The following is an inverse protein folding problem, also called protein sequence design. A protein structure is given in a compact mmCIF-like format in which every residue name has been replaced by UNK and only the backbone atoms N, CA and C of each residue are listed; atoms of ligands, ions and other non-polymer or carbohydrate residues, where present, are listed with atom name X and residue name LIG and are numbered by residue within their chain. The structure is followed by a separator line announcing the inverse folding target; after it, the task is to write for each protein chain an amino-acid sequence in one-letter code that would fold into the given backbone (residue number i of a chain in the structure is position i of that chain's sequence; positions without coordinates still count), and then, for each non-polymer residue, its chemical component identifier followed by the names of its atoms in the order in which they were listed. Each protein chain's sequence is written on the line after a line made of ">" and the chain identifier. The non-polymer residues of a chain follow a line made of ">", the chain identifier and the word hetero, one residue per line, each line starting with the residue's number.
data_IF_684458355702
#
_entry.id   IF_684458355702
#
_cell.length_a   1.000
_cell.length_b   1.000
_cell.length_c   1.000
_cell.angle_alpha   90.00
_cell.angle_beta   90.00
_cell.angle_gamma   90.00
#
_symmetry.space_group_name_H-M   'P 1'
#
loop_
_entity.id
_entity.type
_entity.pdbx_description
1 polymer ?
#
# COMPACT_ATOMS: atom_id res chain seq x y z
N UNK A 1 48.37 -5.16 88.66
CA UNK A 1 49.60 -5.77 87.47
C UNK A 1 48.18 -6.98 86.43
N UNK A 2 48.51 -6.57 85.30
CA UNK A 2 48.74 -7.69 84.43
C UNK A 2 47.21 -8.81 84.30
N UNK A 3 46.65 -9.28 82.91
CA UNK A 3 46.43 -10.21 82.12
C UNK A 3 45.65 -10.84 81.95
N UNK A 4 44.66 -10.56 80.55
CA UNK A 4 44.33 -11.46 79.51
C UNK A 4 43.15 -12.45 80.20
N UNK A 5 42.21 -12.52 78.95
CA UNK A 5 41.68 -13.38 77.82
C UNK A 5 40.44 -13.77 78.08
N UNK A 6 39.54 -13.93 77.64
CA UNK A 6 38.47 -15.04 76.54
C UNK A 6 37.09 -14.14 76.22
N UNK A 7 36.47 -14.27 75.00
CA UNK A 7 36.46 -14.66 73.59
C UNK A 7 35.61 -13.96 72.94
N UNK A 8 35.75 -14.50 72.03
CA UNK A 8 34.71 -14.10 70.68
C UNK A 8 33.38 -14.05 71.14
N UNK A 9 32.58 -13.35 69.61
CA UNK A 9 31.49 -13.46 69.31
C UNK A 9 31.21 -12.42 68.01
N UNK A 10 30.97 -13.16 66.66
CA UNK A 10 30.87 -11.99 65.69
C UNK A 10 28.96 -11.71 65.59
N UNK A 11 28.46 -10.97 64.96
CA UNK A 11 27.90 -11.14 63.98
C UNK A 11 27.16 -10.02 63.95
N UNK A 12 26.70 -9.16 62.45
CA UNK A 12 25.66 -8.41 62.06
C UNK A 12 24.84 -7.43 61.96
N UNK A 13 24.21 -6.65 62.10
CA UNK A 13 24.57 -6.07 60.26
C UNK A 13 24.27 -4.91 60.29
N UNK A 14 24.35 -4.15 59.39
CA UNK A 14 24.46 -3.01 59.56
C UNK A 14 23.35 -2.55 57.63
N UNK A 15 22.03 -1.75 58.07
CA UNK A 15 21.04 -1.54 56.83
C UNK A 15 21.38 -0.65 56.32
N UNK A 16 22.26 -0.72 55.30
CA UNK A 16 22.49 0.76 54.41
C UNK A 16 21.40 0.47 53.62
N UNK A 17 20.40 1.40 53.25
CA UNK A 17 19.12 1.43 52.05
C UNK A 17 19.94 2.06 51.19
N UNK A 18 20.15 1.33 50.03
CA UNK A 18 20.40 2.16 49.06
C UNK A 18 19.07 2.17 47.68
N UNK A 19 18.03 3.47 48.50
CA UNK A 19 16.92 4.15 47.01
C UNK A 19 17.99 4.06 45.93
N UNK A 20 18.19 3.13 44.77
CA UNK A 20 18.22 3.49 44.11
C UNK A 20 16.89 3.69 42.96
N UNK A 21 16.41 5.33 42.76
CA UNK A 21 15.64 5.07 42.47
C UNK A 21 15.71 4.67 41.02
N UNK A 22 15.12 4.41 40.32
CA UNK A 22 14.47 3.66 38.83
C UNK A 22 14.17 5.23 38.26
N UNK A 23 15.28 6.41 37.65
CA UNK A 23 14.98 7.05 36.46
C UNK A 23 14.54 6.30 35.38
N UNK A 24 13.09 5.62 35.22
CA UNK A 24 12.92 5.54 34.33
C UNK A 24 12.66 6.71 33.23
N UNK A 25 13.42 6.75 32.28
CA UNK A 25 13.61 7.85 31.27
C UNK A 25 12.12 7.56 30.75
N UNK A 26 10.75 8.94 30.55
CA UNK A 26 10.10 8.69 29.70
C UNK A 26 10.35 8.51 28.81
N UNK A 27 9.88 7.30 28.41
CA UNK A 27 9.99 6.88 26.65
C UNK A 27 9.36 7.89 26.07
N UNK A 28 9.89 7.91 25.08
CA UNK A 28 9.34 9.24 24.03
C UNK A 28 7.58 8.67 23.71
N UNK A 29 6.77 9.34 23.80
CA UNK A 29 5.57 9.35 23.25
C UNK A 29 5.45 8.76 22.02
N UNK A 30 5.00 7.38 21.51
CA UNK A 30 5.22 6.83 19.89
C UNK A 30 4.18 7.97 18.97
N UNK A 31 4.64 8.30 17.73
CA UNK A 31 4.26 9.10 17.03
C UNK A 31 2.64 8.21 17.01
N UNK A 32 2.05 9.56 16.73
CA UNK A 32 0.15 8.96 16.71
C UNK A 32 0.12 7.91 15.25
N UNK A 33 -0.47 6.94 15.20
CA UNK A 33 -1.16 6.23 14.18
C UNK A 33 -1.53 6.96 13.39
N UNK A 34 -1.42 7.20 12.45
CA UNK A 34 -2.32 7.68 10.90
C UNK A 34 -3.16 6.27 10.06
N UNK A 35 -4.14 6.10 9.86
CA UNK A 35 -4.62 5.39 9.20
C UNK A 35 -5.27 6.37 7.67
N UNK A 36 -5.24 5.76 6.35
CA UNK A 36 -5.91 6.13 5.46
C UNK A 36 -6.89 4.74 5.13
N UNK A 37 -8.21 5.12 4.90
CA UNK A 37 -9.53 4.04 4.74
C UNK A 37 -9.86 4.18 3.24
N UNK A 38 -9.45 3.34 2.32
CA UNK A 38 -9.76 3.49 1.11
C UNK A 38 -10.36 2.54 0.39
N UNK A 39 -11.72 3.31 -0.47
CA UNK A 39 -13.11 2.61 -0.81
C UNK A 39 -12.60 2.14 -2.18
N UNK A 40 -13.62 0.89 -1.86
CA UNK A 40 -13.56 0.13 -3.86
C UNK A 40 -14.74 0.26 -4.62
N UNK A 41 -14.78 0.01 -5.64
CA UNK A 41 -15.85 -0.39 -6.21
C UNK A 41 -15.81 -1.14 -7.98
N UNK A 42 -15.88 -2.49 -7.81
CA UNK A 42 -15.65 -3.34 -9.02
C UNK A 42 -16.86 -4.12 -9.21
N UNK A 43 -17.08 -4.62 -10.61
CA UNK A 43 -18.01 -5.26 -11.19
C UNK A 43 -18.65 -6.33 -10.15
N UNK A 44 -20.01 -6.68 -10.83
CA UNK A 44 -21.15 -7.52 -9.73
C UNK A 44 -20.28 -8.98 -9.83
N UNK A 45 -19.79 -9.31 -8.67
CA UNK A 45 -18.91 -10.97 -8.22
C UNK A 45 -19.79 -11.55 -7.24
N UNK A 46 -19.50 -12.63 -7.41
CA UNK A 46 -20.16 -13.71 -6.43
C UNK A 46 -18.99 -13.41 -5.21
N UNK A 47 -19.99 -13.28 -3.94
CA UNK A 47 -19.24 -13.71 -2.60
C UNK A 47 -19.03 -14.81 -2.02
N UNK A 48 -18.57 -15.77 -3.11
CA UNK A 48 -18.15 -17.45 -2.41
C UNK A 48 -16.67 -17.47 -2.20
N UNK A 49 -16.47 -18.09 -1.45
CA UNK A 49 -15.28 -18.91 -0.68
C UNK A 49 -13.97 -18.09 -1.52
N UNK A 50 -13.25 -17.37 -0.31
CA UNK A 50 -11.97 -16.95 -0.68
C UNK A 50 -11.76 -15.84 -1.98
N UNK A 51 -12.84 -14.99 -1.52
CA UNK A 51 -12.49 -13.91 -2.59
C UNK A 51 -12.20 -12.79 -1.24
N UNK A 52 -11.29 -12.17 -1.64
CA UNK A 52 -10.34 -11.25 -1.03
C UNK A 52 -9.80 -10.04 -1.82
N UNK A 53 -9.99 -8.57 -1.43
CA UNK A 53 -9.68 -7.60 -1.42
C UNK A 53 -8.21 -7.04 -0.89
N UNK A 54 -7.11 -7.34 -1.61
CA UNK A 54 -6.06 -6.45 -0.97
C UNK A 54 -4.74 -5.49 -1.53
N UNK A 55 -4.21 -5.00 -0.72
CA UNK A 55 -3.20 -4.46 -0.84
C UNK A 55 -1.81 -4.86 -0.85
N UNK A 56 -0.99 -4.61 -1.79
CA UNK A 56 -0.05 -5.73 -2.20
C UNK A 56 1.37 -5.10 -2.85
N UNK A 57 2.27 -5.27 -2.79
CA UNK A 57 3.47 -4.62 -3.24
C UNK A 57 4.81 -5.70 -3.50
N UNK A 58 5.23 -5.32 -3.91
CA UNK A 58 6.11 -6.38 -4.67
C UNK A 58 7.90 -6.51 -4.29
N UNK A 59 8.22 -7.12 -4.02
CA UNK A 59 9.44 -7.24 -3.56
C UNK A 59 10.70 -7.49 -4.57
N UNK A 60 11.78 -7.28 -5.02
CA UNK A 60 12.81 -7.67 -5.62
C UNK A 60 13.45 -9.04 -5.66
N UNK A 61 13.99 -9.63 -4.06
CA UNK A 61 14.22 -10.06 -3.80
C UNK A 61 16.01 -9.82 -4.20
N UNK A 62 16.19 -8.70 -3.49
CA UNK A 62 17.30 -7.89 -3.76
C UNK A 62 18.04 -7.95 -1.78
N UNK A 63 16.68 -8.39 -1.24
CA UNK A 63 17.29 -8.65 0.38
C UNK A 63 17.28 -10.33 0.41
N UNK A 64 18.27 -11.04 0.79
CA UNK A 64 18.45 -12.68 1.25
C UNK A 64 16.98 -12.98 2.55
N UNK A 65 17.15 -12.25 3.22
CA UNK A 65 16.08 -12.54 3.91
C UNK A 65 14.81 -12.37 3.67
N UNK A 66 14.36 -11.63 2.32
CA UNK A 66 13.26 -11.76 1.65
C UNK A 66 12.61 -12.45 0.77
N UNK A 67 11.90 -13.11 0.41
CA UNK A 67 11.48 -13.69 -0.76
C UNK A 67 10.96 -13.04 -1.12
N UNK A 68 11.47 -12.77 -2.72
CA UNK A 68 10.80 -12.28 -3.98
C UNK A 68 9.43 -12.26 -4.28
N UNK A 69 8.83 -11.32 -5.03
CA UNK A 69 7.28 -11.65 -5.15
C UNK A 69 6.34 -10.92 -4.47
N UNK A 70 4.90 -11.15 -4.92
CA UNK A 70 4.03 -10.54 -4.62
C UNK A 70 3.99 -11.31 -2.81
N UNK A 71 3.80 -9.69 -2.21
CA UNK A 71 3.71 -9.89 -0.81
C UNK A 71 2.57 -9.17 -0.26
N UNK A 72 1.50 -9.41 0.59
CA UNK A 72 0.05 -8.84 0.95
C UNK A 72 0.30 -7.63 2.01
N UNK A 73 0.06 -6.77 1.78
CA UNK A 73 0.15 -5.64 3.16
C UNK A 73 -1.02 -5.71 4.42
N UNK A 74 -2.12 -5.90 3.39
CA UNK A 74 -3.39 -6.10 4.05
C UNK A 74 -4.58 -6.01 3.39
N UNK A 75 -5.54 -6.93 3.98
CA UNK A 75 -7.02 -7.57 3.10
C UNK A 75 -8.05 -6.07 3.78
N UNK A 76 -8.92 -6.14 2.91
CA UNK A 76 -9.89 -5.38 2.96
C UNK A 76 -11.53 -6.14 3.34
N UNK A 77 -12.14 -5.25 3.44
CA UNK A 77 -13.70 -5.81 3.81
C UNK A 77 -14.67 -5.94 2.36
N UNK A 78 -15.06 -6.59 1.71
CA UNK A 78 -15.98 -6.82 0.71
C UNK A 78 -17.23 -6.66 1.03
N UNK A 79 -17.93 -6.12 0.27
CA UNK A 79 -19.53 -5.76 0.75
C UNK A 79 -20.35 -5.23 -0.57
N UNK A 80 -21.88 -5.17 -0.76
CA UNK A 80 -22.16 -4.38 -1.42
C UNK A 80 -22.03 -2.79 -1.46
N UNK A 81 -21.87 -1.75 -2.45
CA UNK A 81 -21.85 -0.76 -2.39
C UNK A 81 -22.69 0.19 -1.01
N UNK A 82 -22.20 0.82 -0.36
CA UNK A 82 -23.02 1.54 0.92
C UNK A 82 -23.80 0.68 1.85
N UNK A 83 -23.23 -0.62 1.81
CA UNK A 83 -23.74 -1.87 2.70
C UNK A 83 -22.98 -3.07 3.15
N UNK A 84 -22.13 -2.91 4.29
CA UNK A 84 -21.41 -4.08 5.38
C UNK A 84 -22.32 -4.98 5.26
N UNK A 85 -21.38 -6.12 4.68
CA UNK A 85 -21.92 -7.92 4.52
C UNK A 85 -20.63 -8.13 5.61
N UNK A 86 -21.47 -8.86 6.35
CA UNK A 86 -20.45 -9.61 7.51
C UNK A 86 -20.93 -10.91 7.38
N UNK A 87 -19.98 -11.48 7.48
CA UNK A 87 -20.04 -13.38 7.02
C UNK A 87 -21.13 -14.33 7.59
N UNK A 88 -21.81 -14.76 7.17
CA UNK A 88 -23.19 -15.32 7.42
C UNK A 88 -24.91 -14.38 7.45
N UNK A 89 -24.55 -13.32 7.12
CA UNK A 89 -25.48 -12.49 7.06
C UNK A 89 -26.55 -13.08 5.62
N UNK A 90 -28.21 -12.24 5.88
CA UNK A 90 -28.91 -12.66 4.63
C UNK A 90 -28.57 -12.44 3.58
N UNK A 91 -27.37 -11.92 3.03
CA UNK A 91 -26.87 -11.96 1.55
C UNK A 91 -25.66 -12.80 1.54
N UNK A 92 -25.49 -13.92 2.43
CA UNK A 92 -24.16 -14.60 2.43
C UNK A 92 -23.97 -15.96 0.98
N UNK A 93 -25.19 -15.28 0.14
CA UNK A 93 -24.71 -16.27 -1.16
C UNK A 93 -25.08 -15.27 -2.45
N UNK A 94 -24.80 -13.44 -2.22
CA UNK A 94 -24.96 -12.78 -2.99
C UNK A 94 -23.77 -12.34 -4.09
N UNK A 95 -24.20 -11.60 -4.52
CA UNK A 95 -22.99 -10.19 -5.59
C UNK A 95 -22.52 -9.46 -4.65
N UNK A 96 -21.16 -9.36 -4.81
CA UNK A 96 -21.01 -7.65 -4.18
C UNK A 96 -20.03 -7.43 -5.00
N UNK A 97 -20.09 -5.81 -4.95
CA UNK A 97 -19.84 -5.00 -6.04
C UNK A 97 -19.17 -3.41 -5.10
N UNK A 98 -18.51 -4.03 -4.11
CA UNK A 98 -17.38 -2.85 -3.10
C UNK A 98 -16.85 -3.38 -2.12
N UNK A 99 -15.77 -2.53 -1.83
CA UNK A 99 -15.07 -3.12 -0.27
C UNK A 99 -14.26 -1.83 -0.02
N UNK A 100 -14.02 -1.90 1.35
CA UNK A 100 -13.09 -1.11 2.05
C UNK A 100 -12.08 -1.49 2.51
N UNK A 101 -10.40 -1.17 2.23
CA UNK A 101 -9.32 -1.67 2.82
C UNK A 101 -8.30 -0.37 3.82
N UNK A 102 -8.00 -0.88 4.75
CA UNK A 102 -7.63 0.35 6.09
C UNK A 102 -5.73 0.46 5.46
N UNK A 103 -5.00 1.10 5.23
CA UNK A 103 -3.75 1.14 5.29
C UNK A 103 -2.85 2.02 6.39
N UNK A 104 -2.39 1.40 7.60
CA UNK A 104 -2.13 2.34 8.51
C UNK A 104 -0.72 2.28 8.55
N UNK A 105 -0.01 3.34 9.34
CA UNK A 105 0.90 3.65 9.01
C UNK A 105 2.03 2.73 9.47
N UNK A 106 1.38 1.45 10.63
CA UNK A 106 2.56 0.93 11.38
C UNK A 106 2.94 -0.44 9.91
N UNK A 107 2.07 -0.66 9.14
CA UNK A 107 2.35 -1.24 7.79
C UNK A 107 3.03 -0.80 6.94
N UNK A 108 3.15 0.69 6.60
CA UNK A 108 3.51 1.44 5.61
C UNK A 108 4.76 2.00 5.93
N UNK A 109 5.07 2.38 7.13
CA UNK A 109 6.47 3.14 7.75
C UNK A 109 7.91 1.58 7.57
N UNK A 110 7.49 0.43 7.92
CA UNK A 110 8.49 -0.36 7.59
C UNK A 110 8.89 -0.60 6.13
N UNK A 111 7.80 -0.09 5.25
CA UNK A 111 7.96 -0.40 3.63
C UNK A 111 9.07 0.96 3.17
N UNK A 112 8.51 1.83 3.60
CA UNK A 112 9.52 2.94 3.17
C UNK A 112 11.19 3.21 3.60
N UNK A 113 11.19 2.01 4.53
CA UNK A 113 12.86 1.52 5.06
C UNK A 113 13.51 0.92 4.14
N UNK A 114 12.32 0.09 3.52
CA UNK A 114 12.60 -1.33 2.90
C UNK A 114 13.37 -1.55 1.58
N UNK A 115 14.79 -1.51 1.38
CA UNK A 115 15.26 -1.30 0.05
C UNK A 115 14.81 -2.29 -1.05
N UNK A 116 14.47 -3.11 -0.26
CA UNK A 116 14.00 -4.25 -1.32
C UNK A 116 12.45 -3.68 -2.56
N UNK A 117 11.53 -3.03 -1.10
CA UNK A 117 10.20 -2.09 -1.84
C UNK A 117 11.25 -0.22 -2.69
N UNK A 118 12.15 0.29 -1.67
CA UNK A 118 11.91 1.74 -2.38
C UNK A 118 13.20 1.39 -3.33
N UNK A 119 12.61 1.25 -4.70
CA UNK A 119 14.01 1.13 -5.43
C UNK A 119 13.53 3.23 -6.35
N UNK A 120 14.25 3.11 -7.52
CA UNK A 120 14.82 4.16 -7.90
C UNK A 120 13.43 3.81 -9.17
N UNK A 121 12.71 5.12 -9.36
CA UNK A 121 11.68 4.98 -10.17
C UNK A 121 12.18 5.38 -11.99
N UNK A 122 13.06 5.68 -12.19
CA UNK A 122 13.39 5.52 -13.73
C UNK A 122 13.94 4.09 -13.96
N UNK A 123 14.07 3.11 -12.66
CA UNK A 123 15.00 2.13 -13.45
C UNK A 123 14.38 0.93 -13.16
N UNK A 124 12.90 1.12 -12.28
CA UNK A 124 11.98 0.05 -12.29
C UNK A 124 10.86 0.43 -13.15
N UNK A 125 10.22 1.52 -12.37
CA UNK A 125 8.55 1.84 -13.06
C UNK A 125 8.44 2.03 -14.20
N UNK A 126 9.89 3.27 -15.00
CA UNK A 126 9.85 3.45 -16.05
C UNK A 126 10.74 2.50 -17.03
N UNK A 127 11.50 1.64 -16.49
CA UNK A 127 12.14 0.53 -17.41
C UNK A 127 11.43 0.32 -18.29
N UNK A 128 12.35 0.31 -19.69
CA UNK A 128 12.42 -0.11 -20.84
C UNK A 128 10.84 0.76 -22.06
N UNK A 129 10.93 1.90 -21.28
CA UNK A 129 9.59 3.22 -21.95
C UNK A 129 10.89 3.89 -22.29
N UNK A 130 10.17 4.70 -23.76
CA UNK A 130 10.66 5.38 -24.46
C UNK A 130 10.50 6.95 -23.90
N UNK A 131 11.98 7.83 -24.12
CA UNK A 131 11.84 9.54 -23.56
C UNK A 131 11.20 9.64 -22.10
N UNK A 132 11.54 8.55 -21.15
CA UNK A 132 12.32 8.74 -19.90
C UNK A 132 12.30 10.29 -19.21
N UNK A 133 11.77 11.10 -18.65
CA UNK A 133 11.99 12.26 -18.20
C UNK A 133 11.74 12.21 -16.57
N UNK A 134 12.32 11.91 -15.66
CA UNK A 134 12.18 12.27 -14.28
C UNK A 134 12.80 13.40 -13.69
N UNK A 135 12.54 14.11 -13.24
CA UNK A 135 12.93 15.19 -11.80
C UNK A 135 12.10 15.21 -10.72
N UNK A 136 13.56 15.08 -9.77
CA UNK A 136 14.57 14.99 -9.54
C UNK A 136 15.17 13.61 -10.34
N UNK A 137 15.98 12.88 -10.76
CA UNK A 137 16.37 11.79 -11.51
C UNK A 137 16.84 10.58 -10.27
N UNK A 138 16.90 11.34 -9.05
CA UNK A 138 17.04 10.43 -7.40
C UNK A 138 16.08 10.05 -7.41
N UNK A 139 14.66 10.13 -7.95
CA UNK A 139 13.73 10.05 -7.33
C UNK A 139 13.43 7.93 -6.97
N UNK A 140 12.84 7.71 -5.47
CA UNK A 140 12.89 6.61 -5.71
C UNK A 140 11.50 6.29 -4.80
N UNK A 141 11.14 5.62 -5.21
CA UNK A 141 9.16 4.83 -4.85
C UNK A 141 9.20 3.75 -4.22
N UNK A 142 8.14 3.52 -3.80
CA UNK A 142 7.56 1.85 -2.86
C UNK A 142 6.32 2.01 -3.26
N UNK A 143 5.67 0.96 -3.96
CA UNK A 143 4.04 1.26 -4.76
C UNK A 143 3.43 0.10 -3.78
N UNK A 144 2.50 0.25 -3.51
CA UNK A 144 1.23 -0.86 -2.99
C UNK A 144 0.41 -0.39 -4.51
N UNK A 145 0.13 -1.80 -4.36
CA UNK A 145 -1.19 -2.20 -5.54
C UNK A 145 -2.68 -2.65 -4.89
N UNK A 146 -3.39 -2.51 -5.97
CA UNK A 146 -4.95 -3.09 -5.00
C UNK A 146 -4.97 -4.24 -6.18
N UNK A 147 -6.19 -5.28 -5.70
CA UNK A 147 -6.39 -6.13 -6.22
C UNK A 147 -7.47 -6.61 -5.63
N UNK A 148 -8.50 -7.48 -6.43
CA UNK A 148 -9.33 -8.31 -6.00
C UNK A 148 -9.28 -10.20 -6.58
N UNK A 149 -9.02 -10.47 -5.58
CA UNK A 149 -8.62 -12.36 -6.09
C UNK A 149 -9.46 -13.23 -5.20
N UNK A 150 -9.64 -14.32 -5.60
CA UNK A 150 -10.34 -15.31 -5.01
C UNK A 150 -8.81 -16.37 -5.05
N UNK A 151 -8.77 -16.79 -3.52
CA UNK A 151 -7.39 -17.45 -2.80
C UNK A 151 -8.24 -18.82 -3.06
N UNK A 152 -8.04 -19.87 -4.13
CA UNK A 152 -8.50 -21.23 -4.56
C UNK A 152 -7.44 -21.95 -3.72
N UNK A 153 -5.98 -21.95 -3.45
CA UNK A 153 -5.18 -22.51 -3.14
C UNK A 153 -4.99 -22.65 -1.31
N UNK A 154 -5.16 -21.79 -1.12
CA UNK A 154 -5.48 -21.20 0.77
C UNK A 154 -4.28 -20.37 0.91
N UNK A 155 -3.17 -19.89 0.29
CA UNK A 155 -2.17 -19.23 0.24
C UNK A 155 -1.98 -18.09 1.00
N UNK A 156 -3.16 -17.22 0.58
CA UNK A 156 -3.62 -15.95 1.46
C UNK A 156 -2.59 -14.62 0.06
N UNK A 157 -2.54 -15.09 -1.02
CA UNK A 157 -1.80 -14.30 -2.17
C UNK A 157 -2.61 -14.54 -3.20
N UNK A 158 -2.63 -13.39 -4.24
CA UNK A 158 -2.74 -13.52 -5.40
C UNK A 158 -1.59 -14.00 -6.41
N UNK A 159 -2.17 -15.10 -7.01
CA UNK A 159 -1.55 -15.50 -7.88
C UNK A 159 -1.47 -15.86 -9.34
N UNK A 160 -1.18 -15.71 -10.67
CA UNK A 160 -1.27 -16.21 -11.97
C UNK A 160 -2.80 -16.89 -12.13
N UNK A 161 -4.31 -16.76 -12.15
CA UNK A 161 -5.34 -17.15 -12.35
C UNK A 161 -6.30 -16.85 -11.43
N UNK A 162 -6.11 -16.16 -10.17
CA UNK A 162 -6.40 -16.36 -8.82
C UNK A 162 -7.47 -15.12 -8.95
N UNK A 163 -6.48 -13.81 -9.65
CA UNK A 163 -6.46 -12.28 -10.05
C UNK A 163 -7.88 -11.96 -10.37
N UNK A 164 -9.25 -11.35 -9.91
CA UNK A 164 -10.23 -11.23 -10.89
C UNK A 164 -10.12 -9.38 -11.46
N UNK A 165 -10.01 -9.01 -10.48
CA UNK A 165 -9.32 -7.39 -10.86
C UNK A 165 -8.53 -6.48 -9.99
N UNK A 166 -8.17 -5.81 -10.64
CA UNK A 166 -7.13 -4.72 -10.32
C UNK A 166 -7.45 -3.44 -10.67
N UNK A 167 -6.72 -2.13 -10.54
CA UNK A 167 -6.56 -1.16 -10.75
C UNK A 167 -5.03 -0.27 -10.78
N UNK A 168 -4.98 0.34 -11.90
CA UNK A 168 -3.88 1.52 -11.96
C UNK A 168 -3.68 2.67 -11.14
N UNK A 169 -4.53 2.27 -10.26
CA UNK A 169 -4.64 3.75 -9.20
C UNK A 169 -3.19 2.85 -8.22
N UNK A 170 -2.67 3.45 -7.54
CA UNK A 170 -1.39 3.41 -6.54
C UNK A 170 -1.49 3.80 -5.12
N UNK A 171 -1.26 3.06 -4.39
CA UNK A 171 -0.63 4.10 -3.05
C UNK A 171 0.54 4.21 -3.06
N UNK A 172 1.48 5.32 -3.25
CA UNK A 172 3.11 5.66 -3.57
C UNK A 172 3.55 6.32 -2.39
N UNK A 173 5.02 5.63 -2.16
CA UNK A 173 5.45 6.42 -1.36
C UNK A 173 6.86 6.77 -2.02
N UNK A 174 6.80 8.02 -1.86
CA UNK A 174 8.13 8.54 -2.65
C UNK A 174 8.99 9.75 -1.79
N UNK A 175 10.01 9.51 -2.41
CA UNK A 175 11.58 9.73 -0.73
C UNK A 175 11.75 11.00 -1.29
N UNK A 176 12.02 11.86 -2.38
CA UNK A 176 11.97 12.94 -2.45
C UNK A 176 9.94 13.65 -3.21
N UNK A 177 9.53 14.45 -3.49
CA UNK A 177 8.47 14.58 -4.78
C UNK A 177 9.29 14.72 -5.69
N UNK A 178 8.40 14.57 -6.94
CA UNK A 178 9.36 14.31 -8.04
C UNK A 178 8.21 14.06 -9.52
N UNK A 179 8.43 14.82 -10.63
CA UNK A 179 7.60 14.89 -12.05
C UNK A 179 8.26 13.85 -12.66
N UNK A 180 7.51 13.21 -13.73
CA UNK A 180 7.80 12.39 -14.69
C UNK A 180 7.40 12.50 -15.78
N UNK A 181 7.85 11.81 -17.08
CA UNK A 181 7.00 11.46 -18.43
C UNK A 181 7.80 10.52 -18.88
N UNK A 182 6.95 9.76 -19.84
CA UNK A 182 7.93 9.12 -20.80
C UNK A 182 6.68 8.36 -22.31
N UNK A 183 7.11 8.02 -22.93
CA UNK A 183 6.25 7.18 -24.09
C UNK A 183 6.13 5.74 -23.86
N UNK A 184 4.85 5.50 -24.44
CA UNK A 184 4.91 3.81 -24.83
C UNK A 184 6.23 3.45 -25.56
N UNK A 185 6.60 2.03 -25.33
CA UNK A 185 7.28 1.13 -26.54
C UNK A 185 6.58 1.21 -27.52
N UNK A 186 5.34 1.15 -28.23
CA UNK A 186 4.47 1.17 -29.34
C UNK A 186 3.83 2.24 -29.65
N UNK A 187 4.35 3.43 -29.25
CA UNK A 187 3.89 5.06 -29.26
C UNK A 187 2.68 5.22 -29.69
N UNK A 188 1.55 4.56 -28.66
CA UNK A 188 0.19 5.02 -28.49
C UNK A 188 -0.63 5.14 -27.23
N UNK A 189 0.85 5.81 -26.26
CA UNK A 189 0.53 6.39 -24.66
C UNK A 189 1.84 7.51 -24.96
N UNK A 190 1.25 8.35 -24.32
CA UNK A 190 2.26 9.47 -23.57
C UNK A 190 1.80 9.40 -22.02
N UNK A 191 2.48 8.98 -21.17
CA UNK A 191 2.49 9.10 -19.75
C UNK A 191 2.98 10.46 -19.07
N UNK A 192 2.10 10.99 -17.93
CA UNK A 192 3.29 12.10 -17.36
C UNK A 192 2.56 12.06 -15.93
N UNK A 193 3.41 12.29 -14.82
CA UNK A 193 3.19 12.24 -13.34
C UNK A 193 3.27 13.05 -12.34
N UNK A 194 2.74 13.56 -11.48
CA UNK A 194 3.96 14.00 -10.48
C UNK A 194 3.60 12.94 -8.51
N UNK A 195 4.62 12.69 -8.16
CA UNK A 195 4.39 12.35 -7.09
C UNK A 195 4.98 13.40 -5.73
N UNK A 196 3.75 13.48 -4.59
CA UNK A 196 4.20 14.04 -3.20
C UNK A 196 5.39 13.51 -2.51
N UNK A 197 6.15 13.67 -1.91
CA UNK A 197 7.09 12.95 -1.06
C UNK A 197 6.07 12.40 0.55
N UNK A 198 6.42 11.28 0.50
CA UNK A 198 5.71 10.65 1.36
C UNK A 198 4.91 9.92 0.81
N UNK A 199 3.62 8.66 1.94
CA UNK A 199 2.70 8.21 1.05
C UNK A 199 1.65 9.05 0.93
N UNK A 200 0.75 8.89 -0.35
CA UNK A 200 -0.60 9.56 -1.37
C UNK A 200 -1.18 8.26 -2.08
N UNK A 201 -2.25 8.49 -2.04
CA UNK A 201 -2.68 7.89 -3.38
C UNK A 201 -2.37 8.64 -4.93
N UNK A 202 -2.21 7.85 -5.83
CA UNK A 202 -2.13 8.22 -7.32
C UNK A 202 -2.76 7.79 -7.96
N UNK A 203 -3.40 8.76 -8.64
CA UNK A 203 -4.75 8.27 -9.35
C UNK A 203 -4.34 8.26 -10.68
N UNK A 204 -4.79 7.29 -11.93
CA UNK A 204 -4.37 6.51 -13.13
C UNK A 204 -5.55 7.30 -13.72
N UNK A 205 -5.57 8.27 -14.71
CA UNK A 205 -6.24 8.74 -15.54
C UNK A 205 -6.04 8.75 -17.20
N UNK A 206 -6.84 8.40 -17.66
CA UNK A 206 -6.82 8.11 -18.93
C UNK A 206 -7.69 8.70 -20.06
N UNK A 207 -7.18 9.39 -20.98
CA UNK A 207 -8.12 10.70 -22.13
C UNK A 207 -7.29 9.77 -23.61
N UNK A 208 -8.60 9.86 -24.22
CA UNK A 208 -8.36 9.29 -25.32
C UNK A 208 -9.07 10.97 -26.47
N UNK A 209 -7.94 11.65 -26.83
CA UNK A 209 -8.37 13.02 -27.71
C UNK A 209 -9.13 12.49 -28.92
N UNK A 210 -10.24 13.29 -29.58
CA UNK A 210 -11.02 12.83 -30.54
C UNK A 210 -10.02 13.24 -31.87
N UNK A 211 -9.31 14.33 -31.66
CA UNK A 211 -8.45 14.63 -32.77
C UNK A 211 -6.90 13.45 -32.91
N UNK A 212 -7.42 12.63 -32.24
CA UNK A 212 -6.07 11.89 -32.43
C UNK A 212 -6.50 10.24 -32.04
N UNK A 213 -7.18 9.62 -33.17
CA UNK A 213 -7.96 8.24 -32.38
C UNK A 213 -7.07 7.60 -32.41
N UNK A 214 -6.66 6.05 -31.30
CA UNK A 214 -5.91 5.52 -31.03
C UNK A 214 -4.52 6.33 -30.40
N UNK A 215 -4.91 7.55 -29.86
CA UNK A 215 -3.34 8.00 -29.07
C UNK A 215 -3.79 8.29 -27.70
N UNK A 216 -3.37 7.84 -26.34
CA UNK A 216 -3.75 7.92 -25.09
C UNK A 216 -2.69 9.07 -24.56
N UNK A 217 -3.27 9.41 -23.67
CA UNK A 217 -2.80 10.80 -22.49
C UNK A 217 -3.05 10.08 -21.09
N UNK A 218 -1.95 9.57 -20.61
CA UNK A 218 -2.07 8.74 -19.45
C UNK A 218 -1.68 9.79 -18.34
N UNK A 219 -2.11 10.28 -17.13
CA UNK A 219 -1.91 10.94 -16.14
C UNK A 219 -1.77 10.25 -14.76
N UNK A 220 -0.85 10.28 -13.86
CA UNK A 220 -0.51 9.25 -13.06
C UNK A 220 -0.07 10.36 -11.79
N UNK A 221 -1.01 11.46 -10.93
CA UNK A 221 -0.54 12.17 -10.11
C UNK A 221 -1.03 11.53 -8.64
N UNK A 222 -0.23 11.91 -7.81
CA UNK A 222 -0.53 12.20 -6.37
C UNK A 222 -1.68 13.04 -5.46
N UNK A 223 -2.59 12.71 -5.52
CA UNK A 223 -3.82 13.69 -4.98
C UNK A 223 -3.69 14.24 -3.61
N UNK A 224 -4.36 15.39 -3.29
CA UNK A 224 -4.67 15.69 -1.90
C UNK A 224 -5.28 14.85 -1.06
N UNK A 225 -4.86 15.17 0.03
CA UNK A 225 -5.20 13.96 0.87
C UNK A 225 -7.07 14.10 1.15
N UNK A 226 -7.58 15.24 0.44
CA UNK A 226 -8.97 15.22 0.49
C UNK A 226 -9.75 14.49 0.11
N UNK A 227 -9.19 14.20 -1.67
CA UNK A 227 -9.37 13.74 -2.67
C UNK A 227 -9.32 11.92 -2.75
N UNK A 228 -8.41 11.47 -1.09
CA UNK A 228 -8.07 10.03 -1.08
C UNK A 228 -9.53 9.18 -0.39
N UNK A 229 -10.41 9.82 -0.50
CA UNK A 229 -11.62 9.48 -0.12
C UNK A 229 -12.65 8.99 -1.23
N UNK A 230 -12.56 9.45 -2.19
CA UNK A 230 -12.48 9.11 -3.86
C UNK A 230 -12.89 7.55 -3.99
N UNK A 231 -13.57 6.94 -4.64
CA UNK A 231 -14.06 5.37 -4.45
C UNK A 231 -12.88 5.42 -5.70
N UNK A 232 -12.10 3.85 -5.82
CA UNK A 232 -11.43 3.49 -6.42
C UNK A 232 -11.98 2.46 -7.22
N UNK A 233 -12.06 2.33 -8.41
CA UNK A 233 -12.49 1.12 -9.24
C UNK A 233 -11.78 0.33 -10.07
N UNK A 234 -11.79 -1.12 -9.62
CA UNK A 234 -11.70 -2.27 -10.17
C UNK A 234 -12.19 -2.37 -11.27
N UNK A 235 -10.95 -2.78 -12.09
CA UNK A 235 -11.54 -3.23 -13.77
C UNK A 235 -10.86 -4.88 -13.99
N UNK A 236 -11.27 -5.31 -15.24
CA UNK A 236 -9.98 -6.23 -15.56
C UNK A 236 -8.84 -6.10 -16.21
N UNK A 237 -8.21 -7.32 -15.77
CA UNK A 237 -6.63 -6.81 -16.10
C UNK A 237 -6.11 -6.72 -17.43
N UNK A 238 -6.86 -6.83 -18.56
CA UNK A 238 -7.30 -6.36 -19.86
C UNK A 238 -7.45 -5.08 -19.89
N UNK A 239 -7.61 -3.95 -18.98
CA UNK A 239 -8.59 -3.01 -19.38
C UNK A 239 -8.05 -1.70 -19.21
N UNK A 240 -6.74 -2.07 -19.00
CA UNK A 240 -5.38 -0.96 -19.03
C UNK A 240 -6.11 0.59 -19.11
N UNK A 241 -6.24 0.63 -20.61
CA UNK A 241 -6.57 2.13 -21.41
C UNK A 241 -7.89 3.04 -20.76
N UNK A 242 -9.08 2.16 -20.04
CA UNK A 242 -10.53 2.46 -19.39
C UNK A 242 -10.10 3.96 -18.83
N UNK A 243 -10.36 5.15 -18.90
CA UNK A 243 -10.83 6.33 -18.31
C UNK A 243 -10.87 5.80 -17.09
N UNK A 244 -10.86 6.40 -16.32
CA UNK A 244 -11.17 6.63 -14.73
C UNK A 244 -11.59 8.00 -14.30
N UNK A 245 -11.52 8.97 -15.28
CA UNK A 245 -12.21 10.32 -14.97
C UNK A 245 -12.60 10.78 -13.41
N UNK A 246 -12.04 11.47 -12.94
CA UNK A 246 -12.38 12.22 -11.89
C UNK A 246 -13.91 13.19 -12.00
N UNK A 247 -14.40 12.56 -13.31
CA UNK A 247 -15.95 13.43 -13.43
C UNK A 247 -16.79 12.37 -13.45
N UNK A 248 -18.13 12.34 -12.51
CA UNK A 248 -19.15 10.83 -12.24
C UNK A 248 -19.86 10.69 -13.49
N UNK A 249 -19.33 10.52 -14.51
CA UNK A 249 -19.78 10.33 -16.03
C UNK A 249 -19.10 9.73 -16.84
N UNK A 250 -18.77 7.75 -16.41
CA UNK A 250 -18.88 6.68 -17.25
C UNK A 250 -19.93 5.94 -16.67
N UNK A 251 -21.45 6.48 -16.94
CA UNK A 251 -22.17 5.43 -16.87
C UNK A 251 -22.17 4.26 -17.53
N UNK A 252 -21.45 3.34 -17.52
CA UNK A 252 -21.21 2.34 -18.62
C UNK A 252 -20.74 1.90 -19.64
N UNK A 253 -19.75 0.75 -20.18
CA UNK A 253 -19.57 0.26 -21.51
C UNK A 253 -18.74 0.80 -22.36
N UNK A 254 -17.82 0.82 -22.60
CA UNK A 254 -16.81 0.89 -24.05
C UNK A 254 -18.01 -0.13 -24.61
N UNK A 255 -18.84 0.44 -25.34
CA UNK A 255 -19.18 -0.26 -26.76
C UNK A 255 -18.32 0.14 -28.01
#
# INVERSE_FOLDING_TARGET
>A
MKSHHKNAVQAAGGSVILLTLLTACPRPIPPPITSTTLNFRFPDTAQTGGLTLAAIYFLDGSDPQQKAGVQVLTTGGVGRDGQFSYPGGPNSGGTVNGGTLRLDSYLLDPLKKNAACLRSFKTVDASGLNNVVVTPDTARTCNVYFTLFRDANGNGRPESGEELFNTHDIYSYADPAFAYSFSSTDGKSQEKGTRVSGWSLVRHEVLQPTATPGQYRVTMNSVPAADEALTIRLHEPTERLISMGLNGLDQGGLK
#
